data_IF_173500315438
#
_entry.id   IF_173500315438
#
_cell.length_a   1.000
_cell.length_b   1.000
_cell.length_c   1.000
_cell.angle_alpha   90.00
_cell.angle_beta   90.00
_cell.angle_gamma   90.00
#
_symmetry.space_group_name_H-M   'P 1'
#
loop_
_entity.id
_entity.type
_entity.pdbx_description
1 polymer ?
#
# COMPACT_ATOMS: atom_id res chain seq x y z
N UNK A 1 21.89 -6.30 -4.91
CA UNK A 1 21.23 -6.29 -3.52
C UNK A 1 19.45 -7.25 -3.77
N UNK A 2 19.26 -8.16 -3.32
CA UNK A 2 17.33 -8.50 -3.48
C UNK A 2 16.68 -8.75 -1.80
N UNK A 3 15.34 -9.23 -2.13
CA UNK A 3 14.77 -9.01 -0.92
C UNK A 3 13.70 -8.45 -0.51
N UNK A 4 12.67 -9.42 0.21
CA UNK A 4 11.14 -8.81 0.70
C UNK A 4 11.61 -7.63 1.45
N UNK A 5 10.40 -6.52 1.98
CA UNK A 5 10.07 -6.18 3.62
C UNK A 5 11.07 -5.58 3.70
N UNK A 6 11.72 -5.68 5.01
CA UNK A 6 12.80 -4.58 5.56
C UNK A 6 13.74 -4.76 4.45
N UNK A 7 14.36 -5.90 3.82
CA UNK A 7 15.52 -5.87 2.65
C UNK A 7 15.15 -5.12 1.50
N UNK A 8 14.22 -5.27 1.31
CA UNK A 8 13.21 -4.42 -0.02
C UNK A 8 13.73 -3.04 0.16
N UNK A 9 13.30 -2.55 1.62
CA UNK A 9 12.96 -0.80 2.17
C UNK A 9 14.84 -0.21 2.35
N UNK A 10 15.92 -1.67 2.76
CA UNK A 10 17.00 -0.73 2.42
C UNK A 10 17.85 -0.72 0.90
N UNK A 11 17.17 -1.47 0.08
CA UNK A 11 17.59 -1.34 -1.20
C UNK A 11 17.17 0.41 -1.43
N UNK A 12 15.93 0.26 -1.53
CA UNK A 12 15.38 2.17 -2.19
C UNK A 12 16.11 2.88 -1.22
N UNK A 13 16.63 2.37 0.03
CA UNK A 13 17.98 3.78 0.93
C UNK A 13 18.86 3.64 0.16
N UNK A 14 19.66 2.39 0.15
CA UNK A 14 21.08 2.53 -0.50
C UNK A 14 20.78 3.24 -1.76
N UNK A 15 20.02 2.70 -2.45
CA UNK A 15 20.01 3.31 -4.19
C UNK A 15 20.09 4.58 -4.45
N UNK A 16 19.12 5.09 -3.36
CA UNK A 16 18.95 6.50 -3.32
C UNK A 16 20.02 7.50 -2.81
N UNK A 17 21.09 6.75 -2.71
CA UNK A 17 22.68 7.83 -2.49
C UNK A 17 23.40 6.66 -3.61
N UNK A 18 22.81 6.46 -4.69
CA UNK A 18 23.90 6.26 -5.64
C UNK A 18 25.09 5.45 -5.60
N UNK A 19 25.73 4.76 -4.41
CA UNK A 19 26.97 4.31 -4.80
C UNK A 19 27.52 3.77 -6.00
N UNK A 20 29.19 4.04 -5.91
CA UNK A 20 29.63 3.53 -6.96
C UNK A 20 29.79 2.25 -7.74
N UNK A 21 29.47 1.40 -6.98
CA UNK A 21 29.69 -0.03 -7.22
C UNK A 21 28.50 -1.16 -6.04
N UNK A 22 27.68 -0.85 -6.97
CA UNK A 22 26.73 -1.93 -6.06
C UNK A 22 26.30 -3.53 -5.94
N UNK A 23 27.50 -3.58 -5.55
CA UNK A 23 28.14 -4.95 -5.69
C UNK A 23 28.64 -5.70 -4.69
N UNK A 24 27.80 -5.73 -3.16
CA UNK A 24 28.66 -6.63 -2.55
C UNK A 24 27.87 -7.49 -1.24
N UNK A 25 28.47 -8.85 -1.75
CA UNK A 25 28.10 -9.87 -0.63
C UNK A 25 28.01 -9.88 1.30
N UNK A 26 29.25 -8.71 1.51
CA UNK A 26 29.54 -8.86 2.83
C UNK A 26 28.74 -7.94 3.68
N UNK A 27 27.47 -7.60 3.15
CA UNK A 27 26.21 -7.14 4.20
C UNK A 27 25.08 -7.88 5.13
N UNK A 28 25.31 -8.60 5.25
CA UNK A 28 24.58 -10.09 5.75
C UNK A 28 25.40 -10.43 7.15
N UNK A 29 26.67 -10.52 7.35
CA UNK A 29 27.60 -11.21 8.59
C UNK A 29 28.19 -9.50 9.24
N UNK A 30 28.31 -8.61 8.47
CA UNK A 30 27.79 -7.43 9.21
C UNK A 30 26.36 -7.18 10.12
N UNK A 31 25.24 -7.39 9.76
CA UNK A 31 24.04 -6.88 9.97
C UNK A 31 23.75 -7.45 11.29
N UNK A 32 24.10 -9.27 11.10
CA UNK A 32 23.97 -9.58 12.14
C UNK A 32 24.40 -10.08 13.50
N UNK A 33 25.55 -9.00 13.54
CA UNK A 33 26.60 -8.64 14.41
C UNK A 33 26.49 -6.71 15.31
N UNK A 34 25.45 -6.14 14.70
CA UNK A 34 25.54 -4.82 14.73
C UNK A 34 24.41 -3.92 14.32
N UNK A 35 22.94 -5.06 14.55
CA UNK A 35 21.69 -4.08 14.60
C UNK A 35 21.40 -3.54 16.10
N UNK A 36 22.51 -2.71 17.04
CA UNK A 36 22.29 -1.76 17.28
C UNK A 36 23.70 -0.76 17.43
N UNK A 37 23.68 0.60 16.80
CA UNK A 37 24.62 1.17 17.05
C UNK A 37 25.19 1.35 18.58
N UNK A 38 26.54 2.27 19.02
CA UNK A 38 26.80 2.38 20.63
C UNK A 38 25.39 2.95 21.57
N UNK A 39 24.88 4.01 21.00
CA UNK A 39 23.59 4.74 21.31
C UNK A 39 22.06 3.45 21.35
N UNK A 40 21.96 2.90 21.52
CA UNK A 40 20.94 1.95 21.43
C UNK A 40 20.27 1.62 20.47
N UNK A 41 19.34 0.85 20.30
CA UNK A 41 17.91 0.65 19.40
C UNK A 41 17.09 2.01 19.33
N UNK A 42 17.32 2.59 18.00
CA UNK A 42 15.77 3.74 18.01
C UNK A 42 14.33 2.96 18.20
N UNK A 43 13.73 3.95 19.60
CA UNK A 43 12.39 3.34 19.59
C UNK A 43 11.66 3.67 18.97
N UNK A 44 11.06 3.52 18.00
CA UNK A 44 10.05 4.33 16.99
C UNK A 44 8.81 4.20 16.97
N UNK A 45 8.43 3.11 18.70
CA UNK A 45 7.06 3.48 19.27
C UNK A 45 6.74 5.15 19.68
N UNK A 46 8.05 4.99 21.02
CA UNK A 46 8.12 5.93 21.31
C UNK A 46 8.21 7.23 20.55
N UNK A 47 8.81 7.42 19.33
CA UNK A 47 8.73 8.51 18.47
C UNK A 47 7.38 8.83 17.77
N UNK A 48 6.78 7.77 17.40
CA UNK A 48 5.27 7.79 16.92
C UNK A 48 4.34 9.00 17.88
N UNK A 49 4.45 8.27 19.57
CA UNK A 49 4.21 8.96 20.59
C UNK A 49 4.32 10.22 20.47
N UNK A 50 5.38 10.71 20.22
CA UNK A 50 5.90 11.94 20.58
C UNK A 50 5.95 12.87 19.05
N UNK A 51 6.16 12.16 18.09
CA UNK A 51 5.73 13.35 16.72
C UNK A 51 4.86 12.38 16.13
N UNK A 52 3.38 13.22 16.35
CA UNK A 52 1.95 12.40 15.68
C UNK A 52 1.68 13.23 14.82
N UNK A 53 2.36 13.91 14.10
CA UNK A 53 2.80 14.80 12.56
C UNK A 53 4.40 14.48 11.92
N UNK A 54 3.55 14.44 10.30
CA UNK A 54 4.92 14.58 9.70
C UNK A 54 5.87 15.94 9.48
N UNK A 55 7.09 15.36 10.20
CA UNK A 55 8.38 16.80 10.04
C UNK A 55 9.69 16.29 9.69
N UNK A 56 10.56 16.63 10.25
CA UNK A 56 12.04 16.81 9.22
C UNK A 56 12.44 15.19 9.82
N UNK A 57 12.15 14.73 10.92
CA UNK A 57 12.49 13.21 11.54
C UNK A 57 11.79 12.28 10.83
N UNK A 58 11.01 12.20 10.52
CA UNK A 58 9.56 11.24 9.24
C UNK A 58 10.32 11.85 8.19
N UNK A 59 10.81 12.39 7.63
CA UNK A 59 11.33 13.13 6.25
C UNK A 59 12.93 12.68 6.44
N UNK A 60 13.39 12.28 6.99
CA UNK A 60 14.99 11.94 7.17
C UNK A 60 14.34 10.53 6.48
N UNK A 61 13.37 9.77 7.22
CA UNK A 61 13.62 8.08 6.98
C UNK A 61 13.15 7.64 5.71
N UNK A 62 12.23 8.98 4.60
CA UNK A 62 12.22 8.82 3.62
C UNK A 62 13.40 8.62 2.52
N UNK A 63 12.88 7.63 2.08
CA UNK A 63 14.42 7.57 0.63
C UNK A 63 14.19 8.50 -0.34
N UNK A 64 15.19 9.11 -1.30
CA UNK A 64 15.17 10.49 -2.29
C UNK A 64 14.61 9.42 -3.05
N UNK A 65 13.53 9.01 -3.60
CA UNK A 65 13.47 7.86 -4.33
C UNK A 65 13.97 8.23 -6.09
N UNK A 66 13.80 9.78 -6.56
CA UNK A 66 14.18 10.78 -7.65
C UNK A 66 15.64 10.36 -8.03
N UNK A 67 16.50 10.28 -7.18
CA UNK A 67 17.82 9.73 -6.80
C UNK A 67 18.42 8.34 -7.95
N UNK A 68 17.36 7.39 -8.00
CA UNK A 68 17.62 6.00 -7.90
C UNK A 68 17.66 5.82 -9.59
N UNK A 69 18.66 6.07 -10.03
CA UNK A 69 18.99 5.61 -11.44
C UNK A 69 19.62 4.22 -11.94
N UNK A 70 19.92 3.50 -10.99
CA UNK A 70 20.33 1.88 -10.95
C UNK A 70 19.07 1.23 -11.46
N UNK A 71 19.89 0.29 -12.68
CA UNK A 71 18.84 -0.78 -12.99
C UNK A 71 18.03 -1.72 -12.15
N UNK A 72 16.93 -1.60 -11.86
CA UNK A 72 15.50 -2.24 -11.16
C UNK A 72 14.87 -3.31 -11.60
N UNK A 73 14.42 -4.42 -10.77
CA UNK A 73 13.60 -5.27 -10.66
C UNK A 73 12.61 -5.21 -9.99
N UNK A 74 11.43 -4.61 -10.07
CA UNK A 74 10.55 -4.36 -8.70
C UNK A 74 9.52 -5.13 -8.54
N UNK A 75 9.14 -5.88 -7.60
CA UNK A 75 7.86 -6.53 -7.36
C UNK A 75 6.89 -5.51 -6.07
N UNK A 76 5.66 -5.71 -6.74
CA UNK A 76 4.39 -5.24 -6.01
C UNK A 76 3.08 -6.02 -6.00
N UNK A 77 3.27 -6.87 -4.49
CA UNK A 77 2.12 -7.65 -4.47
C UNK A 77 0.86 -6.53 -3.62
N UNK A 78 -0.35 -7.22 -3.92
CA UNK A 78 -1.53 -6.35 -3.47
C UNK A 78 -1.82 -6.79 -2.06
N UNK A 79 -1.32 -8.15 -1.90
CA UNK A 79 -1.91 -9.31 -0.93
C UNK A 79 -0.95 -9.10 0.57
N UNK A 80 0.05 -8.21 0.46
CA UNK A 80 0.89 -8.04 1.19
C UNK A 80 1.03 -7.10 2.41
N UNK A 81 -0.52 -6.37 2.04
CA UNK A 81 -1.35 -4.89 2.85
C UNK A 81 -0.36 -3.84 3.87
N UNK A 82 0.81 -3.95 2.69
CA UNK A 82 2.16 -3.44 3.70
C UNK A 82 2.91 -2.57 3.16
N UNK A 83 3.20 -3.46 1.94
CA UNK A 83 4.47 -2.65 0.55
C UNK A 83 4.06 -2.15 -0.61
N UNK A 84 2.54 -2.67 -0.89
CA UNK A 84 2.59 -2.17 -2.06
C UNK A 84 2.60 -0.95 -2.74
N UNK A 85 2.07 0.21 -1.90
CA UNK A 85 2.53 1.74 -2.18
C UNK A 85 3.94 1.90 -2.31
N UNK A 86 4.66 1.53 -1.18
CA UNK A 86 5.88 1.91 -1.38
C UNK A 86 6.79 1.07 -2.72
N UNK A 87 6.67 0.10 -2.87
CA UNK A 87 6.91 0.02 -4.40
C UNK A 87 6.71 -0.16 -5.34
N UNK A 88 5.36 0.37 -5.35
CA UNK A 88 4.76 1.53 -6.54
C UNK A 88 5.22 2.90 -6.49
N UNK A 89 5.39 3.88 -5.44
CA UNK A 89 6.32 4.67 -5.79
C UNK A 89 7.63 4.48 -6.03
N UNK A 90 8.26 3.51 -5.41
CA UNK A 90 9.79 3.14 -6.00
C UNK A 90 10.11 2.90 -7.40
N UNK A 91 9.19 2.16 -8.02
CA UNK A 91 8.89 2.42 -9.47
C UNK A 91 8.52 3.39 -10.35
N UNK A 92 7.90 3.85 -9.41
CA UNK A 92 7.19 5.49 -10.55
C UNK A 92 8.16 6.73 -10.02
N UNK A 93 8.67 7.06 -8.88
CA UNK A 93 9.58 7.89 -8.78
C UNK A 93 11.05 8.16 -8.95
N UNK A 94 11.37 6.04 -9.64
CA UNK A 94 12.85 6.67 -9.58
C UNK A 94 12.91 6.92 -11.29
N UNK A 95 14.67 7.31 -11.32
CA UNK A 95 14.92 7.87 -12.64
C UNK A 95 15.88 7.08 -13.33
N UNK A 96 15.57 5.66 -12.98
CA UNK A 96 16.15 4.67 -13.61
C UNK A 96 15.45 4.34 -15.26
N UNK A 97 16.81 4.31 -16.17
CA UNK A 97 15.99 3.91 -17.26
C UNK A 97 15.93 2.61 -17.60
N UNK A 98 16.61 1.57 -16.37
CA UNK A 98 16.50 -0.01 -16.82
C UNK A 98 15.67 -0.59 -15.77
N UNK A 99 14.14 0.13 -15.61
CA UNK A 99 13.30 -0.51 -14.64
C UNK A 99 12.16 -1.76 -15.43
N UNK A 100 12.30 -2.46 -14.53
CA UNK A 100 11.15 -3.97 -14.75
C UNK A 100 9.93 -3.81 -13.34
N UNK A 101 8.97 -3.60 -13.48
CA UNK A 101 7.59 -4.29 -12.94
C UNK A 101 6.85 -4.96 -13.13
N UNK A 102 6.65 -6.45 -11.91
CA UNK A 102 6.13 -7.14 -11.60
C UNK A 102 4.95 -6.83 -10.62
N UNK A 103 3.35 -7.05 -11.30
CA UNK A 103 2.41 -6.71 -9.95
C UNK A 103 1.98 -8.10 -9.84
N UNK A 104 1.73 -8.55 -8.74
CA UNK A 104 1.34 -10.14 -8.35
C UNK A 104 0.07 -10.30 -7.27
N UNK A 105 -0.33 -11.49 -7.44
CA UNK A 105 -1.77 -11.37 -6.64
C UNK A 105 -1.22 -12.59 -5.28
N UNK A 106 -0.39 -13.12 -5.21
CA UNK A 106 0.15 -13.73 -4.41
C UNK A 106 1.27 -12.74 -3.48
N UNK A 107 1.32 -13.65 -2.09
CA UNK A 107 1.71 -13.04 -0.73
C UNK A 107 3.53 -12.89 -1.38
N UNK A 108 3.71 -12.06 -1.04
CA UNK A 108 5.55 -11.68 -1.43
C UNK A 108 6.35 -12.91 -1.28
N UNK A 109 6.48 -13.60 -0.23
CA UNK A 109 7.32 -14.52 0.70
C UNK A 109 6.94 -15.74 -0.46
N UNK A 110 5.78 -15.98 -1.18
CA UNK A 110 5.15 -16.79 -1.90
C UNK A 110 5.93 -16.75 -2.86
N UNK A 111 5.67 -15.35 -3.54
CA UNK A 111 6.50 -15.28 -4.81
C UNK A 111 7.80 -15.24 -4.88
N UNK A 112 8.59 -14.41 -3.68
CA UNK A 112 10.27 -14.67 -4.31
C UNK A 112 10.60 -16.13 -4.21
N UNK A 113 10.10 -17.11 -3.65
CA UNK A 113 10.95 -18.58 -3.45
C UNK A 113 10.20 -19.65 -4.79
N UNK A 114 9.66 -18.68 -5.53
CA UNK A 114 8.80 -19.96 -6.79
C UNK A 114 10.18 -20.11 -7.62
N UNK A 115 10.36 -21.09 -8.49
CA UNK A 115 11.70 -21.30 -8.42
C UNK A 115 11.39 -20.56 -10.67
N UNK A 116 10.14 -20.53 -11.17
CA UNK A 116 10.29 -19.33 -12.11
C UNK A 116 10.77 -17.78 -11.84
N UNK A 117 10.69 -17.60 -10.75
CA UNK A 117 10.65 -15.97 -9.86
C UNK A 117 12.11 -15.97 -9.82
N UNK A 118 13.12 -16.89 -9.45
CA UNK A 118 14.39 -16.97 -9.14
C UNK A 118 15.01 -17.03 -10.02
N UNK A 119 14.71 -17.52 -11.21
CA UNK A 119 14.94 -17.91 -12.19
C UNK A 119 15.16 -16.23 -13.41
N UNK A 120 14.16 -15.51 -13.16
CA UNK A 120 14.20 -14.03 -13.71
C UNK A 120 14.86 -12.85 -12.86
N UNK A 121 14.99 -12.91 -11.47
CA UNK A 121 15.84 -12.87 -10.47
C UNK A 121 17.86 -13.16 -11.00
N UNK A 122 17.79 -14.38 -11.25
CA UNK A 122 19.06 -14.97 -11.77
C UNK A 122 19.62 -14.28 -13.09
N UNK A 123 18.57 -14.04 -13.61
CA UNK A 123 19.06 -13.40 -15.56
C UNK A 123 18.80 -11.65 -15.01
N UNK A 124 18.34 -11.41 -14.68
CA UNK A 124 18.11 -9.82 -14.30
C UNK A 124 19.80 -9.40 -13.70
N UNK A 125 20.32 -10.29 -12.44
CA UNK A 125 21.72 -9.72 -12.10
C UNK A 125 22.78 -10.59 -13.33
N UNK A 126 22.71 -11.77 -13.75
CA UNK A 126 23.57 -11.94 -14.61
C UNK A 126 23.61 -11.09 -15.64
N UNK A 127 22.55 -10.37 -15.99
CA UNK A 127 22.91 -9.29 -17.04
C UNK A 127 23.52 -8.16 -16.59
N UNK A 128 23.10 -7.60 -15.18
CA UNK A 128 23.87 -6.23 -14.80
C UNK A 128 24.87 -6.56 -13.62
N UNK A 129 25.22 -7.40 -13.09
CA UNK A 129 26.24 -7.68 -12.08
C UNK A 129 27.29 -8.61 -12.94
N UNK A 130 27.21 -9.40 -14.34
CA UNK A 130 28.46 -10.46 -14.62
C UNK A 130 28.21 -9.62 -16.42
N UNK A 131 26.98 -8.48 -16.78
CA UNK A 131 27.09 -8.45 -18.30
C UNK A 131 27.18 -9.27 -18.81
N UNK A 132 26.05 -10.81 -18.57
CA UNK A 132 25.61 -11.82 -19.51
C UNK A 132 25.07 -10.95 -20.55
N UNK A 133 24.95 -11.54 -22.45
CA UNK A 133 24.08 -11.05 -23.03
C UNK A 133 22.79 -12.40 -22.93
N UNK A 134 22.17 -12.25 -21.62
CA UNK A 134 21.32 -13.44 -22.16
C UNK A 134 19.95 -12.96 -21.84
N UNK A 135 19.40 -11.66 -22.77
CA UNK A 135 18.19 -11.01 -23.55
C UNK A 135 17.38 -11.23 -22.48
N UNK A 136 17.81 -10.70 -20.95
CA UNK A 136 16.84 -9.48 -20.02
C UNK A 136 16.52 -8.54 -20.51
N UNK A 137 17.14 -8.04 -21.34
CA UNK A 137 16.28 -6.72 -22.02
C UNK A 137 15.14 -6.56 -22.44
N UNK A 138 14.87 -7.47 -22.99
CA UNK A 138 13.81 -8.34 -23.87
C UNK A 138 12.10 -8.50 -23.01
N UNK A 139 12.33 -8.84 -21.82
CA UNK A 139 11.72 -8.97 -20.87
C UNK A 139 10.60 -7.48 -20.77
N UNK A 140 9.11 -7.87 -20.82
CA UNK A 140 8.53 -6.53 -20.70
C UNK A 140 8.54 -6.10 -19.83
N UNK A 141 8.79 -4.54 -20.30
CA UNK A 141 8.92 -3.41 -18.75
C UNK A 141 7.82 -3.67 -17.57
N UNK A 142 6.60 -3.53 -18.04
CA UNK A 142 5.32 -4.17 -16.79
C UNK A 142 4.81 -5.75 -17.08
N UNK A 143 4.50 -6.68 -16.40
CA UNK A 143 3.91 -7.77 -15.89
C UNK A 143 3.20 -7.48 -15.07
N UNK A 144 1.71 -7.38 -14.94
CA UNK A 144 0.44 -7.81 -14.00
C UNK A 144 -0.38 -8.44 -13.79
N UNK A 145 -1.03 -8.45 -13.07
CA UNK A 145 -1.98 -10.10 -12.61
C UNK A 145 -3.41 -9.52 -12.56
N UNK A 146 -4.22 -9.88 -12.37
CA UNK A 146 -5.94 -9.53 -12.29
C UNK A 146 -6.52 -10.47 -11.32
N UNK A 147 -6.37 -10.45 -9.87
CA UNK A 147 -7.04 -11.11 -9.11
C UNK A 147 -8.70 -11.93 -9.26
N UNK A 148 -8.78 -12.94 -9.11
CA UNK A 148 -9.85 -13.60 -9.64
C UNK A 148 -10.43 -14.01 -8.21
N UNK A 149 -11.73 -13.64 -7.63
CA UNK A 149 -12.43 -14.12 -6.45
C UNK A 149 -13.28 -15.64 -7.03
N UNK A 150 -14.07 -15.47 -7.71
CA UNK A 150 -14.97 -16.45 -7.96
C UNK A 150 -13.92 -17.33 -9.17
N UNK A 151 -13.29 -16.84 -10.01
CA UNK A 151 -12.10 -17.90 -11.01
C UNK A 151 -10.90 -17.21 -10.71
N UNK A 152 -9.91 -18.07 -11.46
CA UNK A 152 -8.51 -18.28 -11.58
C UNK A 152 -8.04 -17.10 -11.89
N UNK A 153 -7.06 -16.60 -11.17
CA UNK A 153 -6.34 -15.11 -11.51
C UNK A 153 -5.53 -15.04 -12.61
N UNK A 154 -5.81 -14.05 -13.74
CA UNK A 154 -4.76 -14.09 -14.96
C UNK A 154 -3.57 -13.43 -14.63
N UNK A 155 -2.45 -14.03 -14.70
CA UNK A 155 -1.37 -13.95 -14.09
C UNK A 155 -0.32 -13.28 -15.51
N UNK A 156 0.82 -12.73 -15.04
CA UNK A 156 1.46 -12.20 -15.81
C UNK A 156 1.40 -11.80 -17.43
N UNK A 157 0.46 -10.72 -17.34
CA UNK A 157 -0.21 -9.88 -18.57
C UNK A 157 0.74 -8.75 -18.43
N UNK A 158 1.72 -8.78 -20.46
CA UNK A 158 2.47 -8.35 -20.39
C UNK A 158 1.93 -6.69 -21.09
N UNK A 159 2.98 -5.60 -20.45
CA UNK A 159 2.85 -4.10 -20.90
C UNK A 159 4.15 -3.47 -21.06
N UNK A 160 3.72 -2.51 -21.78
CA UNK A 160 5.02 -1.38 -22.19
C UNK A 160 5.28 -0.23 -21.18
N UNK A 161 4.20 0.20 -20.28
CA UNK A 161 3.97 0.88 -19.09
C UNK A 161 3.10 0.98 -18.15
N UNK A 162 3.45 1.80 -16.79
CA UNK A 162 2.55 1.47 -16.19
C UNK A 162 2.03 2.61 -15.53
N UNK A 163 0.55 3.17 -15.49
CA UNK A 163 -0.50 2.08 -15.92
C UNK A 163 -0.14 1.77 -17.30
N UNK A 164 -0.84 0.60 -17.87
CA UNK A 164 -1.02 -0.09 -19.21
C UNK A 164 -1.53 0.96 -20.08
N UNK A 165 -1.49 1.25 -21.42
CA UNK A 165 -2.20 1.87 -22.28
C UNK A 165 -3.80 2.14 -22.51
N UNK A 166 -4.23 0.95 -22.18
CA UNK A 166 -5.62 0.66 -21.92
C UNK A 166 -6.67 0.98 -20.72
N UNK A 167 -5.15 1.56 -19.77
CA UNK A 167 -6.07 1.80 -18.28
C UNK A 167 -6.68 3.21 -18.76
N UNK A 168 -7.68 3.39 -18.02
CA UNK A 168 -8.85 4.36 -18.01
C UNK A 168 -9.52 4.49 -16.92
N UNK A 169 -9.72 6.09 -16.33
CA UNK A 169 -10.02 6.64 -15.10
C UNK A 169 -11.70 6.40 -15.12
N UNK A 170 -12.47 6.05 -14.38
CA UNK A 170 -13.96 6.30 -14.41
C UNK A 170 -14.32 6.74 -12.72
N UNK A 171 -15.68 6.96 -12.81
CA UNK A 171 -15.85 7.64 -11.99
C UNK A 171 -17.00 7.33 -11.36
N UNK A 172 -17.32 6.89 -10.55
CA UNK A 172 -18.83 6.47 -9.42
C UNK A 172 -19.19 7.65 -8.39
N UNK A 173 -20.33 7.67 -8.82
CA UNK A 173 -21.28 8.72 -7.30
C UNK A 173 -21.65 7.70 -6.56
N UNK A 174 -21.85 7.90 -5.72
CA UNK A 174 -22.33 7.14 -4.35
C UNK A 174 -23.99 8.44 -4.07
N UNK A 175 -24.87 7.37 -4.38
CA UNK A 175 -26.08 8.04 -3.79
C UNK A 175 -26.51 7.57 -2.32
N UNK A 176 -26.34 8.29 -1.43
CA UNK A 176 -26.81 7.97 -0.39
C UNK A 176 -28.45 7.60 0.42
N UNK A 177 -28.91 7.96 -0.51
CA UNK A 177 -30.54 7.82 -0.40
C UNK A 177 -30.86 6.10 -0.81
N UNK A 178 -30.03 5.58 -1.66
CA UNK A 178 -30.37 4.04 -2.15
C UNK A 178 -29.38 3.62 -1.93
N UNK A 179 -28.04 3.58 -1.42
CA UNK A 179 -27.04 3.00 -1.27
C UNK A 179 -26.21 2.49 -2.15
N UNK A 180 -26.04 3.25 -3.77
CA UNK A 180 -25.64 2.54 -4.95
C UNK A 180 -24.71 3.58 -5.12
N UNK A 181 -23.90 3.22 -6.25
CA UNK A 181 -22.85 3.08 -7.07
C UNK A 181 -23.21 3.44 -8.15
N UNK A 182 -23.46 5.01 -9.19
CA UNK A 182 -23.39 4.66 -10.92
C UNK A 182 -22.57 5.72 -11.39
N UNK A 183 -22.53 5.94 -12.73
CA UNK A 183 -21.85 6.75 -12.94
C UNK A 183 -23.14 7.95 -13.45
N UNK A 184 -23.87 8.14 -13.12
CA UNK A 184 -24.44 9.74 -13.31
C UNK A 184 -24.99 9.98 -11.66
N UNK A 185 -24.04 11.62 -11.98
CA UNK A 185 -23.82 12.47 -10.24
C UNK A 185 -25.69 12.29 -9.59
N UNK A 186 -26.09 12.13 -8.90
CA UNK A 186 -27.38 12.25 -8.06
C UNK A 186 -27.90 13.66 -8.10
N UNK A 187 -28.94 14.03 -8.27
CA UNK A 187 -29.81 15.45 -8.68
C UNK A 187 -29.80 15.84 -7.14
N UNK A 188 -29.95 15.35 -5.99
CA UNK A 188 -30.44 15.84 -4.92
C UNK A 188 -29.53 15.39 -3.96
N UNK A 189 -28.93 16.16 -2.84
CA UNK A 189 -28.32 15.85 -1.90
C UNK A 189 -29.06 14.66 -0.93
N UNK A 190 -28.22 13.80 -0.05
CA UNK A 190 -28.86 13.04 0.55
C UNK A 190 -27.58 12.65 1.73
N UNK A 191 -28.13 12.20 2.97
CA UNK A 191 -26.99 11.93 4.09
C UNK A 191 -27.46 10.69 4.56
N UNK A 192 -26.32 9.58 4.95
CA UNK A 192 -25.62 8.64 5.89
C UNK A 192 -25.22 8.45 6.89
N UNK A 193 -25.87 8.49 8.00
CA UNK A 193 -25.63 8.32 9.38
C UNK A 193 -24.72 6.88 9.65
N UNK A 194 -23.94 6.55 10.21
CA UNK A 194 -23.14 5.47 10.73
C UNK A 194 -22.78 5.56 12.10
N UNK A 195 -23.59 4.95 12.88
CA UNK A 195 -22.75 4.80 14.28
C UNK A 195 -21.57 4.37 14.63
N UNK A 196 -20.79 5.07 15.33
CA UNK A 196 -19.39 4.51 14.91
C UNK A 196 -19.47 3.53 16.49
N UNK A 197 -19.07 2.22 16.22
CA UNK A 197 -18.62 1.47 17.12
C UNK A 197 -18.04 1.23 17.83
N UNK A 198 -17.92 2.21 19.22
CA UNK A 198 -17.19 2.60 20.57
C UNK A 198 -17.07 1.26 21.16
N UNK A 199 -15.90 0.45 20.89
CA UNK A 199 -15.82 -1.13 22.11
C UNK A 199 -16.46 -0.24 23.46
N UNK A 200 -16.84 -0.11 24.07
CA UNK A 200 -16.75 0.03 25.62
C UNK A 200 -18.26 -0.39 25.98
N UNK A 201 -18.23 -1.23 26.45
CA UNK A 201 -19.42 -1.69 27.59
C UNK A 201 -20.05 -2.81 27.24
N UNK A 202 -19.56 -4.34 28.52
CA UNK A 202 -20.54 -5.50 27.96
C UNK A 202 -21.85 -5.48 27.91
N UNK A 203 -22.50 -5.84 27.15
CA UNK A 203 -24.20 -6.29 27.61
C UNK A 203 -24.30 -6.97 26.24
N UNK A 204 -23.92 -8.37 27.11
CA UNK A 204 -24.30 -10.36 26.36
C UNK A 204 -26.00 -9.44 26.42
N UNK A 205 -26.39 -9.36 25.09
CA UNK A 205 -27.62 -10.40 24.42
C UNK A 205 -27.54 -9.61 22.81
N UNK A 206 -28.04 -10.62 22.10
CA UNK A 206 -28.55 -10.80 20.87
C UNK A 206 -28.49 -10.40 19.78
N UNK A 207 -28.41 -11.12 18.22
CA UNK A 207 -28.77 -11.91 17.90
C UNK A 207 -28.05 -12.39 17.11
N UNK A 208 -27.95 -14.18 16.84
CA UNK A 208 -27.30 -14.57 15.60
C UNK A 208 -26.76 -14.62 14.42
N UNK A 209 -25.83 -14.07 13.92
CA UNK A 209 -25.75 -13.61 12.45
C UNK A 209 -25.47 -15.12 11.59
N UNK A 210 -25.79 -15.23 10.43
CA UNK A 210 -26.34 -16.45 9.59
C UNK A 210 -24.99 -16.92 9.41
N UNK A 211 -24.39 -18.63 9.41
CA UNK A 211 -23.28 -18.99 9.55
C UNK A 211 -22.88 -18.97 8.19
N UNK A 212 -22.03 -17.65 7.56
CA UNK A 212 -21.20 -18.32 6.33
C UNK A 212 -19.85 -18.91 6.84
N UNK A 213 -19.92 -20.33 6.45
CA UNK A 213 -18.67 -20.71 6.42
C UNK A 213 -17.79 -20.14 5.63
N UNK A 214 -16.48 -19.16 6.38
CA UNK A 214 -15.56 -18.68 5.74
C UNK A 214 -14.55 -19.26 5.89
N UNK A 215 -14.19 -20.25 5.09
CA UNK A 215 -13.30 -21.35 5.00
C UNK A 215 -11.64 -20.81 4.83
N UNK A 216 -11.55 -19.81 4.71
CA UNK A 216 -9.80 -19.85 4.07
C UNK A 216 -9.20 -18.21 5.38
N UNK A 217 -8.15 -18.52 5.82
CA UNK A 217 -7.51 -17.17 6.82
C UNK A 217 -7.00 -16.48 5.26
N UNK A 218 -7.07 -14.63 5.67
CA UNK A 218 -6.90 -13.71 4.76
C UNK A 218 -7.20 -13.99 3.16
N UNK A 219 -8.56 -14.04 3.07
CA UNK A 219 -8.92 -13.46 1.54
C UNK A 219 -8.96 -12.15 1.67
N UNK A 220 -8.06 -11.59 0.43
CA UNK A 220 -7.81 -10.22 0.46
C UNK A 220 -9.07 -9.73 0.24
N UNK A 221 -10.17 -8.90 0.53
CA UNK A 221 -11.77 -7.94 0.07
C UNK A 221 -11.47 -7.36 -0.74
N UNK A 222 -10.69 -6.36 -1.27
CA UNK A 222 -10.47 -5.52 -2.11
C UNK A 222 -9.31 -4.19 -1.71
N UNK A 223 -8.98 -3.15 -2.10
CA UNK A 223 -8.48 -1.98 -1.90
C UNK A 223 -8.91 -1.48 -0.55
N UNK A 224 -8.24 -1.11 0.19
CA UNK A 224 -8.82 0.14 1.26
C UNK A 224 -7.89 1.42 1.00
N UNK A 225 -8.36 2.28 1.87
CA UNK A 225 -7.68 3.61 2.21
C UNK A 225 -8.05 4.24 3.56
N UNK A 226 -7.48 5.28 4.40
CA UNK A 226 -7.26 5.34 5.45
C UNK A 226 -7.25 6.74 5.87
N UNK A 227 -8.05 7.51 6.18
CA UNK A 227 -7.46 9.25 6.48
C UNK A 227 -8.15 9.31 7.68
N UNK A 228 -7.76 10.20 8.91
CA UNK A 228 -7.63 11.00 9.87
C UNK A 228 -8.17 11.99 9.28
N UNK A 229 -9.56 12.37 9.56
CA UNK A 229 -10.31 13.80 8.69
C UNK A 229 -9.68 15.07 9.33
N UNK A 230 -8.88 14.85 10.50
CA UNK A 230 -7.94 16.58 10.88
C UNK A 230 -7.10 16.62 9.72
N UNK A 231 -5.56 15.93 9.40
CA UNK A 231 -4.72 15.65 8.55
C UNK A 231 -5.10 15.67 6.98
N UNK A 232 -6.17 16.04 6.58
CA UNK A 232 -6.96 16.31 5.76
C UNK A 232 -6.95 17.22 4.13
N UNK A 233 -5.68 18.00 4.79
CA UNK A 233 -4.71 18.81 3.80
C UNK A 233 -4.18 18.31 2.58
N UNK A 234 -4.37 19.30 1.60
CA UNK A 234 -4.38 18.80 -0.26
C UNK A 234 -3.34 19.67 -0.81
N UNK A 235 -2.23 19.60 -0.54
CA UNK A 235 -1.33 20.80 -1.19
C UNK A 235 -0.69 20.11 -2.68
N UNK A 236 -0.18 20.93 -3.30
CA UNK A 236 0.51 20.84 -4.33
C UNK A 236 1.69 20.38 -4.01
N UNK A 237 1.82 19.04 -4.39
CA UNK A 237 2.93 18.52 -4.37
C UNK A 237 4.34 18.20 -5.49
N UNK A 238 4.90 19.40 -4.64
CA UNK A 238 6.22 19.20 -5.36
C UNK A 238 7.65 18.31 -5.28
N UNK A 239 8.52 17.71 -5.88
CA UNK A 239 9.94 17.42 -5.83
C UNK A 239 10.65 18.20 -6.24
N UNK A 240 11.99 18.37 -5.54
CA UNK A 240 13.60 18.85 -5.95
C UNK A 240 13.22 19.11 -7.44
N UNK A 241 13.45 17.89 -8.13
CA UNK A 241 13.36 17.11 -9.66
C UNK A 241 12.64 17.46 -10.28
N UNK A 242 11.11 17.56 -9.94
CA UNK A 242 9.69 17.46 -10.52
C UNK A 242 8.87 18.37 -9.81
N UNK A 243 8.64 18.61 -10.91
CA UNK A 243 7.45 19.91 -10.53
C UNK A 243 5.79 19.13 -10.50
N UNK A 244 5.05 19.93 -10.12
CA UNK A 244 3.82 19.60 -9.71
C UNK A 244 2.84 19.00 -10.20
N UNK A 245 2.80 19.54 -11.98
CA UNK A 245 1.66 18.88 -12.82
C UNK A 245 2.67 17.53 -13.37
N UNK A 246 4.12 17.39 -13.86
CA UNK A 246 4.53 16.25 -13.92
C UNK A 246 4.46 15.09 -12.85
N UNK A 247 4.46 15.63 -11.59
CA UNK A 247 4.15 14.80 -10.21
C UNK A 247 2.87 14.60 -10.25
N UNK A 248 1.61 14.94 -10.62
CA UNK A 248 0.41 14.76 -10.72
C UNK A 248 0.11 13.75 -11.98
N UNK A 249 0.67 14.20 -13.45
CA UNK A 249 0.62 13.11 -14.32
C UNK A 249 1.47 12.13 -13.88
N UNK A 250 2.61 12.37 -13.07
CA UNK A 250 2.74 10.57 -13.04
C UNK A 250 2.33 9.76 -11.58
N UNK A 251 1.57 10.51 -10.99
CA UNK A 251 0.48 9.19 -9.89
C UNK A 251 -0.65 9.53 -10.64
N UNK A 252 -1.36 10.10 -10.80
CA UNK A 252 -2.13 10.39 -11.56
C UNK A 252 -3.66 10.18 -10.44
N UNK A 253 -4.94 10.80 -11.03
CA UNK A 253 -5.68 11.70 -10.49
C UNK A 253 -6.32 10.62 -9.58
N UNK A 254 -6.33 9.84 -9.57
CA UNK A 254 -6.93 8.54 -8.56
C UNK A 254 -5.89 8.69 -6.87
N UNK A 255 -5.04 9.41 -7.57
CA UNK A 255 -3.77 9.53 -6.00
C UNK A 255 -3.78 10.64 -5.30
N UNK A 256 -3.43 10.81 -4.12
CA UNK A 256 -3.77 11.83 -3.29
C UNK A 256 -2.91 11.73 -2.40
N UNK A 257 -1.82 13.44 -2.33
CA UNK A 257 -1.39 13.19 -1.34
C UNK A 257 -1.40 13.96 0.09
N UNK A 258 -1.48 13.88 0.66
CA UNK A 258 -1.86 14.56 2.40
C UNK A 258 -0.35 14.62 2.85
N UNK A 259 0.35 15.76 3.02
CA UNK A 259 1.43 16.09 3.53
C UNK A 259 1.72 15.49 5.13
N UNK A 260 0.47 15.66 6.14
CA UNK A 260 0.30 15.59 7.35
C UNK A 260 1.31 16.43 8.54
N UNK A 261 1.74 17.03 8.27
CA UNK A 261 2.29 18.24 8.56
C UNK A 261 1.57 19.26 9.95
N UNK A 262 0.55 19.20 9.64
CA UNK A 262 -0.56 20.06 10.68
C UNK A 262 -2.08 19.01 10.71
N UNK A 263 -2.62 19.49 11.58
CA UNK A 263 -4.17 19.25 11.30
C UNK A 263 -5.06 20.38 11.69
N UNK A 264 -6.08 20.22 10.97
CA UNK A 264 -7.24 21.01 11.31
C UNK A 264 -8.11 20.39 11.78
N UNK A 265 -8.58 21.01 13.07
CA UNK A 265 -9.84 20.31 14.18
C UNK A 265 -10.60 20.56 13.74
N UNK A 266 -11.80 19.80 14.05
CA UNK A 266 -13.46 20.04 12.83
C UNK A 266 -14.28 20.57 14.73
N UNK A 267 -15.05 21.66 14.10
CA UNK A 267 -16.26 21.62 14.68
C UNK A 267 -17.61 20.67 14.97
N UNK A 268 -18.17 20.17 15.92
CA UNK A 268 -19.48 19.85 15.99
C UNK A 268 -20.37 20.32 14.90
N UNK A 269 -20.44 18.59 13.96
CA UNK A 269 -21.47 19.07 12.95
C UNK A 269 -20.84 20.25 11.56
N UNK A 270 -19.58 19.76 11.34
CA UNK A 270 -18.70 20.94 10.48
C UNK A 270 -18.84 19.87 10.14
N UNK A 271 -19.15 19.37 8.48
CA UNK A 271 -18.77 18.91 7.31
C UNK A 271 -17.53 19.63 6.54
N UNK A 272 -16.82 18.50 6.13
CA UNK A 272 -16.00 18.48 5.35
C UNK A 272 -14.98 17.61 4.14
N UNK A 273 -15.08 17.98 2.69
CA UNK A 273 -14.34 17.39 2.05
C UNK A 273 -12.99 16.47 2.19
N UNK A 274 -13.07 15.02 1.57
CA UNK A 274 -12.54 13.80 2.30
C UNK A 274 -11.91 13.38 0.95
N UNK A 275 -10.85 13.84 0.70
CA UNK A 275 -9.81 12.69 -0.58
C UNK A 275 -9.32 11.77 0.04
N UNK A 276 -9.73 10.06 0.03
CA UNK A 276 -8.99 9.08 0.49
C UNK A 276 -8.63 8.20 -0.65
N UNK A 277 -7.46 8.42 -1.27
CA UNK A 277 -6.72 7.39 -2.03
C UNK A 277 -7.17 5.76 -1.13
N UNK A 278 -7.21 5.04 -2.22
CA UNK A 278 -7.41 3.45 -1.93
C UNK A 278 -6.26 3.01 -2.69
N UNK A 279 -5.72 1.75 -1.74
CA UNK A 279 -4.29 1.33 -2.52
C UNK A 279 -4.44 0.59 -3.56
N UNK A 280 -3.42 0.70 -4.30
CA UNK A 280 -3.63 0.30 -5.54
C UNK A 280 -4.17 -1.34 -5.82
N UNK A 281 -5.08 -1.90 -6.40
CA UNK A 281 -5.56 -3.23 -6.83
C UNK A 281 -5.88 -3.49 -8.16
N UNK A 282 -5.51 -5.14 -8.11
CA UNK A 282 -6.29 -5.50 -9.35
C UNK A 282 -6.68 -6.22 -9.64
N UNK A 283 -8.17 -6.20 -9.70
CA UNK A 283 -9.52 -7.21 -10.14
C UNK A 283 -10.24 -7.46 -11.20
N UNK A 284 -10.36 -8.64 -11.45
CA UNK A 284 -11.55 -9.14 -12.84
C UNK A 284 -12.53 -9.45 -12.01
N UNK A 285 -13.80 -8.83 -12.55
CA UNK A 285 -14.99 -8.90 -12.49
C UNK A 285 -15.98 -9.39 -13.55
N UNK A 286 -16.43 -10.70 -13.52
CA UNK A 286 -16.99 -11.35 -14.34
C UNK A 286 -18.46 -10.70 -14.45
N UNK A 287 -19.32 -10.90 -15.44
CA UNK A 287 -21.06 -10.85 -15.48
C UNK A 287 -21.58 -11.15 -14.63
N UNK A 288 -22.44 -10.36 -13.91
CA UNK A 288 -22.89 -10.47 -12.68
C UNK A 288 -22.75 -9.69 -11.47
N UNK A 289 -21.72 -10.23 -11.22
CA UNK A 289 -20.25 -9.50 -10.46
C UNK A 289 -20.33 -8.12 -10.01
N UNK A 290 -20.41 -7.51 -8.63
CA UNK A 290 -20.47 -6.32 -8.36
C UNK A 290 -19.55 -5.86 -7.48
N UNK A 291 -18.85 -4.13 -7.45
CA UNK A 291 -18.05 -3.60 -6.41
C UNK A 291 -18.93 -3.43 -5.38
N UNK A 292 -18.53 -3.34 -4.48
CA UNK A 292 -18.86 -2.62 -3.23
C UNK A 292 -18.16 -1.65 -2.41
N UNK A 293 -18.68 -0.46 -2.15
CA UNK A 293 -18.16 0.48 -0.90
C UNK A 293 -18.12 0.47 -0.06
N UNK A 294 -17.19 0.31 0.95
CA UNK A 294 -17.93 0.75 2.47
C UNK A 294 -17.41 1.72 3.02
N UNK A 295 -17.78 2.14 4.08
CA UNK A 295 -17.29 3.13 4.87
C UNK A 295 -17.45 2.66 6.82
N UNK A 296 -16.69 2.92 7.42
CA UNK A 296 -16.18 2.44 8.61
C UNK A 296 -15.38 3.13 9.18
N UNK A 297 -15.44 3.96 10.60
CA UNK A 297 -15.15 4.35 11.71
C UNK A 297 -13.86 3.56 12.45
N UNK A 298 -13.28 2.52 12.06
CA UNK A 298 -12.68 1.22 12.44
C UNK A 298 -12.39 0.25 11.47
N UNK A 299 -11.12 0.06 11.78
CA UNK A 299 -10.60 -0.98 10.53
C UNK A 299 -11.40 -2.27 10.50
N UNK A 300 -11.59 -2.30 9.24
CA UNK A 300 -12.50 -3.82 8.70
C UNK A 300 -11.75 -4.79 8.97
N UNK A 301 -11.13 -5.77 10.12
CA UNK A 301 -10.84 -6.63 10.32
C UNK A 301 -11.88 -8.00 10.14
N UNK A 302 -12.02 -8.75 9.06
CA UNK A 302 -13.30 -9.59 8.75
C UNK A 302 -12.15 -11.02 10.05
N UNK A 303 -12.78 -11.18 10.73
CA UNK A 303 -12.21 -12.48 11.91
C UNK A 303 -12.45 -14.00 11.42
N UNK A 304 -10.83 -13.91 11.32
CA UNK A 304 -10.30 -15.54 10.61
C UNK A 304 -11.41 -16.85 11.29
N UNK A 305 -12.14 -16.72 12.29
CA UNK A 305 -12.86 -17.63 12.82
C UNK A 305 -13.76 -17.22 13.79
N UNK A 306 -15.04 -18.21 13.90
CA UNK A 306 -16.09 -18.37 14.82
C UNK A 306 -15.79 -18.50 16.63
N UNK A 307 -15.66 -17.42 17.01
CA UNK A 307 -15.31 -17.42 18.55
C UNK A 307 -14.61 -16.98 19.47
N UNK A 308 -13.63 -15.98 18.46
CA UNK A 308 -12.40 -15.57 18.70
C UNK A 308 -12.62 -14.09 19.97
N UNK A 309 -13.55 -13.36 19.72
CA UNK A 309 -14.18 -12.46 21.03
C UNK A 309 -14.21 -13.11 21.94
N UNK A 310 -14.46 -14.38 22.25
CA UNK A 310 -14.91 -15.12 23.50
C UNK A 310 -13.59 -15.06 24.31
N UNK A 311 -12.55 -15.81 23.42
CA UNK A 311 -10.92 -15.88 24.59
C UNK A 311 -10.30 -15.08 24.01
N UNK A 312 -10.32 -13.69 23.40
CA UNK A 312 -9.53 -12.27 23.34
C UNK A 312 -9.65 -11.99 25.48
N UNK A 313 -9.03 -12.27 25.87
CA UNK A 313 -8.51 -11.44 27.17
C UNK A 313 -8.10 -10.22 26.56
N UNK A 314 -8.52 -9.07 26.91
CA UNK A 314 -8.34 -7.58 26.37
C UNK A 314 -6.89 -7.35 26.62
N UNK A 315 -5.69 -7.68 25.97
CA UNK A 315 -4.07 -7.30 25.80
C UNK A 315 -4.18 -6.22 24.85
N UNK A 316 -5.23 -5.17 25.08
CA UNK A 316 -5.43 -4.16 24.41
C UNK A 316 -4.71 -2.57 25.12
N UNK A 317 -4.68 -3.22 26.75
CA UNK A 317 -4.16 -2.43 27.65
C UNK A 317 -2.54 -2.08 27.24
N UNK A 318 -2.32 -2.40 26.00
CA UNK A 318 -0.37 -1.63 25.84
C UNK A 318 -1.36 -0.26 24.79
N UNK A 319 -1.16 0.53 25.59
CA UNK A 319 -1.11 2.33 25.51
C UNK A 319 -1.51 2.32 24.22
N UNK A 320 -2.90 2.72 24.15
CA UNK A 320 -3.86 4.08 23.99
C UNK A 320 -4.28 4.98 24.94
N UNK A 321 -4.02 5.63 26.21
CA UNK A 321 -4.91 6.06 26.79
C UNK A 321 -5.52 7.51 25.97
N UNK A 322 -6.32 7.44 25.37
CA UNK A 322 -6.90 8.59 24.93
C UNK A 322 -8.62 8.04 25.75
N UNK A 323 -8.62 8.79 26.85
CA UNK A 323 -10.49 8.66 27.27
C UNK A 323 -10.82 10.06 26.33
N UNK A 324 -11.80 9.71 25.90
CA UNK A 324 -12.58 10.94 25.14
C UNK A 324 -13.36 11.61 26.37
N UNK A 325 -13.62 12.92 26.57
CA UNK A 325 -14.61 13.88 27.03
C UNK A 325 -15.85 13.31 26.58
#
# INVERSE_FOLDING_TARGET
MAGNSWLGKTQWLIAAEQPPHFAYHAFWDLLMNWTGGPGKREDAGAMVEKYGTWNDYWEDKKPKLRNIITPMYATASFSSRLHTEGSLRGFQLSRSSEKWLRRIVTQEWHDIYRPENVDDMQRFFDKYMLDKDNGWEQTPRVRYSLLGYNRPSIVHISADQFPPARFRYDTLFLDAASGTLGYNKPSTESVVECKRICPLTTDARSPTPSRRRVRRATQYIGPNGRLRASPRAIPYKSLEDLGSDEYNKLMGPAYVYHPHTATQPLRRDQIVELDISLWPGSIIFDPGESMRLEFAGQGQILQDFDGVNEHLHDNTALSTGYSCP
#
